data_IF_653998338710
#
_entry.id   IF_653998338710
#
_cell.length_a   1.000
_cell.length_b   1.000
_cell.length_c   1.000
_cell.angle_alpha   90.00
_cell.angle_beta   90.00
_cell.angle_gamma   90.00
#
_symmetry.space_group_name_H-M   'P 1'
#
loop_
_entity.id
_entity.type
_entity.pdbx_description
1 polymer ?
#
# COMPACT_ATOMS: atom_id res chain seq x y z
N UNK A 1 43.44 -24.70 8.91
CA UNK A 1 42.80 -24.85 9.67
C UNK A 1 42.22 -23.26 8.93
N UNK A 2 41.11 -23.25 8.73
CA UNK A 2 40.30 -21.88 8.11
C UNK A 2 38.58 -21.78 8.94
N UNK A 3 39.07 -21.26 10.05
CA UNK A 3 37.76 -20.81 10.45
C UNK A 3 37.08 -20.16 9.86
N UNK A 4 35.76 -21.17 9.75
CA UNK A 4 34.30 -20.40 8.74
C UNK A 4 33.29 -19.69 10.12
N UNK A 5 33.60 -18.16 10.08
CA UNK A 5 32.82 -17.65 10.77
C UNK A 5 31.00 -17.38 10.35
N UNK A 6 30.52 -18.38 10.54
CA UNK A 6 29.10 -18.46 10.39
C UNK A 6 28.63 -17.01 10.95
N UNK A 7 27.67 -16.02 9.77
CA UNK A 7 27.00 -15.12 10.20
C UNK A 7 25.40 -15.51 10.47
N UNK A 8 25.59 -14.76 11.50
CA UNK A 8 24.26 -14.82 13.04
C UNK A 8 23.20 -13.65 12.65
N UNK A 9 23.01 -13.54 11.15
CA UNK A 9 21.83 -12.87 10.79
C UNK A 9 20.22 -13.14 10.54
N UNK A 10 20.06 -14.74 11.03
CA UNK A 10 19.25 -15.31 10.59
C UNK A 10 18.27 -15.82 11.22
N UNK A 11 18.88 -15.76 13.22
CA UNK A 11 17.60 -15.75 14.35
C UNK A 11 17.10 -14.96 15.00
N UNK A 12 16.58 -13.58 14.28
CA UNK A 12 15.70 -13.26 14.55
C UNK A 12 14.41 -13.30 14.15
N UNK A 13 13.96 -13.79 13.31
CA UNK A 13 12.89 -14.34 13.00
C UNK A 13 12.44 -15.23 13.03
N UNK A 14 13.39 -16.39 13.57
CA UNK A 14 12.75 -17.86 14.35
C UNK A 14 12.43 -17.04 15.46
N UNK A 15 12.96 -16.07 16.50
CA UNK A 15 12.87 -16.13 17.69
C UNK A 15 11.53 -15.47 17.99
N UNK A 16 10.61 -14.69 17.11
CA UNK A 16 9.85 -13.90 16.59
C UNK A 16 8.45 -14.95 16.43
N UNK A 17 8.83 -16.16 15.69
CA UNK A 17 8.17 -17.04 15.16
C UNK A 17 7.41 -17.89 16.68
N UNK A 18 8.06 -17.82 17.91
CA UNK A 18 8.63 -18.56 19.26
C UNK A 18 8.02 -17.63 20.24
N UNK A 19 7.49 -16.43 20.07
CA UNK A 19 7.18 -15.38 20.82
C UNK A 19 8.00 -14.92 21.39
N UNK A 20 9.53 -14.71 21.08
CA UNK A 20 10.39 -13.98 21.48
C UNK A 20 10.02 -12.62 20.88
N UNK A 21 10.31 -11.30 21.43
CA UNK A 21 10.03 -9.93 20.70
C UNK A 21 11.44 -9.43 20.85
N UNK A 22 12.33 -9.30 20.04
CA UNK A 22 13.61 -9.10 20.01
C UNK A 22 13.49 -6.87 20.37
N UNK A 23 14.10 -6.69 21.24
CA UNK A 23 14.37 -4.92 21.57
C UNK A 23 14.59 -4.30 20.85
N UNK A 24 15.30 -4.87 19.45
CA UNK A 24 14.78 -3.99 18.04
C UNK A 24 13.73 -4.05 17.44
N UNK A 25 13.38 -4.82 17.45
CA UNK A 25 11.96 -5.11 17.01
C UNK A 25 10.36 -4.78 17.67
N UNK A 26 10.44 -3.65 18.35
CA UNK A 26 9.23 -2.78 19.05
C UNK A 26 8.39 -2.63 17.34
N UNK A 27 7.25 -2.73 17.34
CA UNK A 27 5.87 -2.30 16.02
C UNK A 27 6.45 -1.15 15.72
N UNK A 28 7.08 -0.86 14.94
CA UNK A 28 6.47 0.49 14.64
C UNK A 28 5.59 1.43 15.39
N UNK A 29 6.02 2.67 16.36
CA UNK A 29 5.25 2.93 17.29
C UNK A 29 3.57 3.16 16.27
N UNK A 30 2.57 2.31 16.94
CA UNK A 30 1.13 2.90 16.02
C UNK A 30 1.31 4.27 15.52
N UNK A 31 1.29 4.31 14.57
CA UNK A 31 0.73 5.75 13.90
C UNK A 31 2.39 6.40 13.09
N UNK A 32 3.47 5.07 13.39
CA UNK A 32 4.53 5.82 12.35
C UNK A 32 4.43 5.27 10.55
N UNK A 33 3.31 4.52 10.80
CA UNK A 33 3.19 4.34 9.32
C UNK A 33 1.95 4.37 8.81
N UNK A 34 1.07 5.37 7.17
CA UNK A 34 0.13 5.43 7.12
C UNK A 34 -0.25 4.71 5.84
N UNK A 35 -1.62 4.59 6.05
CA UNK A 35 -1.87 3.87 4.46
C UNK A 35 -3.41 4.19 4.34
N UNK A 36 -3.16 5.10 2.67
CA UNK A 36 -4.19 5.46 2.35
C UNK A 36 -4.73 4.42 0.92
N UNK A 37 -6.29 4.35 1.34
CA UNK A 37 -6.58 3.31 0.45
C UNK A 37 -7.84 4.25 -0.09
N UNK A 38 -7.68 4.76 -1.45
CA UNK A 38 -8.53 5.48 -2.55
C UNK A 38 -9.51 4.43 -3.32
N UNK A 39 -10.59 4.91 -2.61
CA UNK A 39 -12.02 4.39 -3.39
C UNK A 39 -12.60 3.29 -2.27
N UNK A 40 -13.85 3.84 -1.55
CA UNK A 40 -14.51 3.04 -1.07
C UNK A 40 -15.18 1.50 -1.88
N UNK A 41 -14.27 0.36 -1.71
CA UNK A 41 -14.72 -1.05 -2.09
C UNK A 41 -14.11 -2.27 -1.26
N UNK A 42 -15.04 -3.26 -1.50
CA UNK A 42 -14.69 -4.49 -0.65
C UNK A 42 -12.90 -4.60 -0.20
N UNK A 43 -11.93 -4.20 -1.47
CA UNK A 43 -10.43 -4.74 -1.31
C UNK A 43 -10.05 -3.48 -0.34
N UNK A 44 -10.77 -2.25 -0.31
CA UNK A 44 -9.83 -1.02 0.60
C UNK A 44 -10.37 -1.58 2.02
N UNK A 45 -11.81 -2.07 2.28
CA UNK A 45 -11.85 -2.36 3.70
C UNK A 45 -11.11 -3.68 3.99
N UNK A 46 -10.66 -5.15 3.32
CA UNK A 46 -9.59 -5.47 3.66
C UNK A 46 -8.50 -5.01 3.80
N UNK A 47 -8.01 -4.13 3.16
CA UNK A 47 -6.77 -3.73 2.68
C UNK A 47 -6.01 -2.84 4.46
N UNK A 48 -7.20 -1.99 4.60
CA UNK A 48 -7.44 -1.10 5.97
C UNK A 48 -7.27 -1.72 6.97
N UNK A 49 -8.09 -3.33 7.30
CA UNK A 49 -8.24 -4.03 8.82
C UNK A 49 -6.84 -4.81 8.21
N UNK A 50 -6.31 -5.19 7.51
CA UNK A 50 -4.76 -6.27 7.43
C UNK A 50 -4.07 -5.08 7.90
N UNK A 51 -3.99 -3.81 7.07
CA UNK A 51 -3.27 -2.46 7.95
C UNK A 51 -3.02 -1.91 9.21
N UNK A 52 -4.17 -2.14 9.92
CA UNK A 52 -4.07 -2.04 11.50
C UNK A 52 -4.14 -3.69 12.15
N UNK A 53 -3.51 -4.23 11.47
CA UNK A 53 -3.36 -5.29 12.00
C UNK A 53 -1.66 -5.44 12.41
N UNK A 54 -1.39 -4.64 11.58
CA UNK A 54 -0.12 -4.35 10.92
C UNK A 54 0.78 -3.16 11.55
N UNK A 55 -0.06 -2.83 12.28
CA UNK A 55 0.63 -1.00 12.77
C UNK A 55 0.49 -0.30 11.90
N UNK A 56 -0.01 -0.26 10.63
CA UNK A 56 -0.87 1.35 10.08
C UNK A 56 -1.42 1.73 10.55
N UNK A 57 -1.73 2.92 10.64
CA UNK A 57 -2.67 4.34 10.68
C UNK A 57 -3.27 4.03 9.19
N UNK A 58 -4.78 3.65 9.53
CA UNK A 58 -5.82 3.57 8.02
C UNK A 58 -6.30 4.74 7.71
N UNK A 59 -6.56 5.19 6.56
CA UNK A 59 -7.17 6.03 5.71
C UNK A 59 -8.37 5.61 5.01
N UNK A 60 -9.70 5.63 4.62
CA UNK A 60 -10.11 5.50 3.14
C UNK A 60 -10.12 6.54 2.90
N UNK A 61 -9.90 7.18 1.26
CA UNK A 61 -10.44 8.39 0.69
C UNK A 61 -11.21 8.12 -0.19
N UNK A 62 -12.39 8.98 -0.29
CA UNK A 62 -13.30 8.47 -1.14
C UNK A 62 -13.94 10.02 -1.39
N UNK A 63 -13.17 10.77 -3.23
CA UNK A 63 -13.69 12.05 -3.36
C UNK A 63 -15.14 11.90 -3.82
N UNK A 64 -15.97 10.76 -4.28
CA UNK A 64 -17.61 10.88 -3.97
C UNK A 64 -18.81 10.88 -3.21
N UNK A 65 -19.25 11.95 -2.85
CA UNK A 65 -19.89 12.28 -1.47
C UNK A 65 -20.73 11.25 -1.86
N UNK A 66 -21.71 11.11 -2.90
CA UNK A 66 -22.40 9.37 -2.38
C UNK A 66 -21.91 8.13 -2.33
N UNK A 67 -21.21 8.12 -2.75
CA UNK A 67 -20.01 7.07 -2.10
C UNK A 67 -19.63 7.36 -0.61
N UNK A 68 -18.91 8.16 -0.32
CA UNK A 68 -18.60 8.70 0.90
C UNK A 68 -19.50 8.58 1.92
N UNK A 69 -20.89 8.65 1.85
CA UNK A 69 -21.99 8.40 2.53
C UNK A 69 -21.64 6.89 2.90
N UNK A 70 -21.86 6.33 2.10
CA UNK A 70 -22.05 3.93 2.13
C UNK A 70 -20.71 4.11 2.91
N UNK A 71 -19.69 4.49 2.62
CA UNK A 71 -18.14 4.19 3.29
C UNK A 71 -17.91 3.94 4.70
N UNK A 72 -18.22 5.00 5.04
CA UNK A 72 -18.38 5.19 6.38
C UNK A 72 -18.43 3.82 7.10
N UNK A 73 -19.14 2.99 7.05
CA UNK A 73 -19.97 1.76 7.90
C UNK A 73 -18.28 0.87 7.53
N UNK A 74 -17.75 1.34 7.18
CA UNK A 74 -15.92 0.55 7.16
C UNK A 74 -15.48 0.96 8.30
N UNK A 75 -16.04 2.06 9.34
CA UNK A 75 -15.06 2.12 10.23
C UNK A 75 -13.58 2.75 10.08
N UNK A 76 -13.21 3.03 8.96
CA UNK A 76 -12.05 3.52 8.88
C UNK A 76 -11.65 5.47 9.04
N UNK A 77 -11.53 6.32 9.00
CA UNK A 77 -11.01 7.47 8.71
C UNK A 77 -11.63 8.14 7.07
N UNK A 78 -12.53 8.78 6.99
CA UNK A 78 -12.86 8.84 6.05
C UNK A 78 -12.19 10.52 5.58
N UNK A 79 -11.63 10.36 4.23
CA UNK A 79 -11.13 11.58 3.74
C UNK A 79 -11.98 11.73 2.53
N UNK A 80 -12.42 12.94 1.98
CA UNK A 80 -12.79 13.33 0.65
C UNK A 80 -11.74 13.91 -0.16
N UNK A 81 -10.60 14.14 -0.14
CA UNK A 81 -9.38 14.87 -0.42
C UNK A 81 -8.24 13.83 -0.04
N UNK A 82 -6.50 14.11 -0.81
CA UNK A 82 -5.79 13.80 -0.18
C UNK A 82 -5.09 14.47 0.88
N UNK A 83 -4.72 14.47 2.08
CA UNK A 83 -4.24 15.15 2.91
C UNK A 83 -3.14 15.65 2.67
N UNK A 84 -2.73 17.08 2.76
CA UNK A 84 -1.66 17.38 2.44
C UNK A 84 -0.47 17.38 3.00
N UNK A 85 -0.50 16.56 4.49
CA UNK A 85 0.59 16.35 5.14
C UNK A 85 1.19 14.90 5.28
N UNK A 86 0.81 14.14 4.43
CA UNK A 86 1.18 13.03 3.73
C UNK A 86 2.88 13.18 3.52
N UNK A 87 3.95 12.20 4.05
CA UNK A 87 5.31 12.35 4.51
C UNK A 87 5.74 10.86 3.58
N UNK A 88 6.86 10.52 3.75
CA UNK A 88 7.70 9.33 3.73
C UNK A 88 7.42 7.92 4.59
N UNK A 89 6.18 8.10 5.60
CA UNK A 89 5.51 7.30 6.12
C UNK A 89 4.55 6.13 5.79
N UNK A 90 4.01 7.32 4.43
CA UNK A 90 2.79 6.84 3.59
C UNK A 90 2.86 6.04 2.60
N UNK A 91 1.81 5.37 2.52
CA UNK A 91 1.55 4.68 1.12
C UNK A 91 0.12 4.59 0.87
N UNK A 92 0.25 4.74 0.03
CA UNK A 92 -0.94 5.20 -1.09
C UNK A 92 -1.25 4.34 -2.25
N UNK A 93 -3.02 3.72 -1.97
CA UNK A 93 -2.81 2.43 -2.57
C UNK A 93 -4.47 3.24 -3.35
N UNK A 94 -4.82 3.29 -4.66
CA UNK A 94 -5.60 3.35 -5.42
C UNK A 94 -6.42 1.74 -5.86
N UNK A 95 -7.25 1.60 -5.52
CA UNK A 95 -8.30 0.47 -5.68
C UNK A 95 -9.10 -0.43 -6.15
N UNK A 96 -9.56 1.15 -7.50
CA UNK A 96 -10.33 0.79 -8.19
C UNK A 96 -9.30 1.78 -9.43
N UNK A 97 -9.33 1.16 -10.70
CA UNK A 97 -8.72 2.22 -11.78
C UNK A 97 -9.61 2.26 -12.78
N UNK A 98 -10.75 2.39 -12.47
CA UNK A 98 -11.95 2.46 -13.60
C UNK A 98 -12.62 4.03 -12.97
N UNK A 99 -12.31 4.32 -12.31
CA UNK A 99 -12.80 5.35 -11.35
C UNK A 99 -12.01 6.85 -12.31
N UNK A 100 -13.33 7.56 -12.59
CA UNK A 100 -13.03 8.79 -13.44
C UNK A 100 -12.35 10.00 -12.55
N UNK A 101 -12.50 9.60 -11.32
CA UNK A 101 -11.47 10.55 -10.69
C UNK A 101 -10.14 9.79 -10.42
N UNK A 102 -9.59 9.01 -10.59
CA UNK A 102 -8.52 8.32 -10.84
C UNK A 102 -7.11 9.09 -11.31
N UNK A 103 -6.98 10.25 -12.03
CA UNK A 103 -6.10 11.18 -12.39
C UNK A 103 -5.99 12.29 -11.20
N UNK A 104 -6.97 13.05 -10.94
CA UNK A 104 -7.11 14.02 -9.84
C UNK A 104 -6.45 13.44 -8.43
N UNK A 105 -6.86 12.16 -8.06
CA UNK A 105 -6.28 11.55 -6.62
C UNK A 105 -4.78 11.52 -6.74
N UNK A 106 -4.62 10.30 -7.66
CA UNK A 106 -3.01 10.49 -8.07
C UNK A 106 -2.55 11.61 -8.04
N UNK A 107 -2.40 12.19 -8.64
CA UNK A 107 -2.25 13.37 -8.92
C UNK A 107 -1.70 14.67 -7.46
N UNK A 108 -2.80 13.90 -6.75
CA UNK A 108 -2.65 15.20 -5.56
C UNK A 108 -1.62 14.11 -4.76
N UNK A 109 -1.55 12.41 -4.39
CA UNK A 109 -0.93 12.05 -3.69
C UNK A 109 0.58 12.13 -4.54
N UNK A 110 0.80 11.77 -5.70
CA UNK A 110 2.22 12.16 -6.02
C UNK A 110 2.72 13.60 -5.41
N UNK A 111 2.26 14.69 -5.57
CA UNK A 111 2.34 16.23 -5.16
C UNK A 111 3.18 15.85 -3.70
N UNK A 112 2.31 15.30 -2.83
CA UNK A 112 3.06 15.07 -1.61
C UNK A 112 4.28 13.99 -1.90
N UNK A 113 4.57 13.93 -0.31
CA UNK A 113 5.54 13.34 0.38
C UNK A 113 5.15 11.96 0.25
N UNK A 114 4.17 11.24 0.04
CA UNK A 114 4.25 10.14 0.08
C UNK A 114 5.29 9.04 -0.21
N UNK A 115 5.52 8.32 0.36
CA UNK A 115 6.22 7.20 0.32
C UNK A 115 6.04 6.14 -1.41
N UNK A 116 4.89 6.03 -1.05
CA UNK A 116 4.61 4.88 -2.42
C UNK A 116 3.63 5.28 -2.29
N UNK A 117 3.09 4.89 -3.62
CA UNK A 117 2.12 5.11 -4.89
C UNK A 117 1.76 4.18 -5.76
N UNK A 118 0.83 3.49 -5.54
CA UNK A 118 0.36 2.29 -6.33
C UNK A 118 -1.42 2.09 -6.95
N UNK A 119 -1.11 1.43 -7.94
CA UNK A 119 -2.80 1.26 -8.87
C UNK A 119 -2.91 -0.26 -8.84
N UNK A 120 -4.12 -0.03 -8.18
CA UNK A 120 -4.62 -1.84 -8.30
C UNK A 120 -4.89 -2.03 -9.74
N UNK A 121 -4.55 -3.29 -10.88
CA UNK A 121 -5.22 -3.83 -12.19
C UNK A 121 -4.23 -4.61 -12.54
N UNK A 122 -5.04 -5.18 -13.29
CA UNK A 122 -4.41 -6.83 -14.22
C UNK A 122 -3.17 -5.81 -15.20
N UNK A 123 -2.21 -6.31 -15.30
CA UNK A 123 -0.97 -6.22 -15.68
C UNK A 123 -1.30 -6.25 -17.25
N UNK A 124 -2.07 -6.80 -17.57
CA UNK A 124 -2.74 -7.53 -19.17
C UNK A 124 -3.76 -5.98 -19.72
N UNK A 125 -4.18 -5.30 -18.82
CA UNK A 125 -4.84 -4.78 -19.38
C UNK A 125 -4.62 -3.20 -19.56
N UNK A 126 -4.60 -2.15 -20.47
CA UNK A 126 -4.32 -1.01 -20.33
C UNK A 126 -3.98 -0.25 -18.84
N UNK A 127 -2.83 0.93 -18.78
CA UNK A 127 -2.99 1.53 -17.71
C UNK A 127 -3.60 2.85 -17.66
N UNK A 128 -4.74 2.86 -17.48
CA UNK A 128 -5.57 3.98 -17.37
C UNK A 128 -4.82 5.32 -16.56
N UNK A 129 -4.15 5.19 -15.46
CA UNK A 129 -3.82 6.32 -15.02
C UNK A 129 -2.42 6.75 -15.70
N UNK A 130 -2.07 6.54 -16.60
CA UNK A 130 -1.08 6.88 -17.43
C UNK A 130 -1.64 8.41 -17.77
N UNK A 131 -2.75 7.76 -19.13
CA UNK A 131 -3.08 9.38 -19.79
C UNK A 131 -3.75 9.86 -19.35
N UNK A 132 -4.48 9.61 -17.92
CA UNK A 132 -5.25 10.35 -16.78
C UNK A 132 -4.38 11.63 -16.03
N UNK A 133 -2.97 11.34 -15.81
CA UNK A 133 -1.95 11.90 -15.46
C UNK A 133 -1.41 12.98 -16.29
N UNK A 134 -1.29 12.31 -17.61
CA UNK A 134 -0.82 13.13 -18.71
C UNK A 134 -1.82 14.54 -19.23
N UNK A 135 -2.91 13.67 -19.04
CA UNK A 135 -3.99 15.17 -19.31
C UNK A 135 -4.28 15.79 -18.56
N UNK A 136 -3.23 15.55 -17.01
CA UNK A 136 -3.37 16.48 -16.21
C UNK A 136 -2.05 17.37 -15.92
N UNK A 137 -1.34 17.03 -17.15
CA UNK A 137 -0.13 18.18 -17.33
C UNK A 137 1.15 17.63 -16.02
N UNK A 138 0.83 15.92 -15.51
CA UNK A 138 2.21 15.60 -15.16
C UNK A 138 3.04 15.45 -15.49
N UNK A 139 4.19 15.18 -15.16
CA UNK A 139 5.45 14.90 -15.85
C UNK A 139 5.56 13.39 -16.20
N UNK A 140 6.37 12.88 -16.50
CA UNK A 140 6.15 11.49 -17.05
C UNK A 140 6.90 10.67 -16.42
N UNK A 141 8.31 11.41 -15.90
CA UNK A 141 8.84 11.04 -14.24
C UNK A 141 7.95 11.00 -12.94
N UNK A 142 7.04 11.84 -13.00
CA UNK A 142 6.45 11.58 -11.88
C UNK A 142 5.40 10.52 -12.12
N UNK A 143 4.66 10.93 -13.37
CA UNK A 143 3.82 9.48 -13.80
C UNK A 143 4.44 8.37 -13.71
N UNK A 144 5.75 7.29 -13.69
CA UNK A 144 6.54 6.37 -13.57
C UNK A 144 6.35 6.11 -12.39
N UNK A 145 6.31 7.06 -11.14
CA UNK A 145 6.86 6.69 -9.94
C UNK A 145 4.86 6.04 -9.68
N UNK A 146 4.03 6.13 -10.39
CA UNK A 146 3.28 4.97 -10.22
C UNK A 146 3.83 3.54 -10.06
N UNK A 147 3.44 2.68 -9.22
CA UNK A 147 3.30 1.29 -9.17
C UNK A 147 2.42 0.56 -9.77
N UNK A 148 2.55 0.03 -10.93
CA UNK A 148 1.39 -1.03 -11.49
C UNK A 148 2.07 -2.78 -12.20
N UNK A 149 1.96 -3.50 -11.77
CA UNK A 149 0.70 -4.18 -10.70
C UNK A 149 1.62 -3.93 -9.60
N UNK A 150 0.50 -4.33 -8.70
CA UNK A 150 0.96 -4.57 -6.87
C UNK A 150 0.62 -5.40 -6.60
N UNK A 151 1.50 -5.44 -5.31
CA UNK A 151 1.10 -6.42 -4.68
C UNK A 151 1.96 -8.40 -4.82
N UNK A 152 1.91 -9.10 -4.50
CA UNK A 152 2.54 -10.39 -5.22
C UNK A 152 1.68 -11.33 -6.03
N UNK A 153 2.12 -11.98 -6.79
CA UNK A 153 1.56 -12.98 -7.83
C UNK A 153 1.20 -14.30 -7.17
N UNK A 154 -0.34 -14.24 -6.41
CA UNK A 154 -0.41 -15.15 -5.91
C UNK A 154 -1.91 -15.51 -6.39
N UNK A 155 -2.41 -15.36 -7.13
CA UNK A 155 -3.40 -15.64 -8.15
C UNK A 155 -4.72 -15.17 -7.75
N UNK A 156 -4.31 -14.23 -6.57
CA UNK A 156 -5.95 -13.64 -5.88
C UNK A 156 -7.32 -13.54 -7.15
N UNK A 157 -8.37 -14.08 -5.90
CA UNK A 157 -9.47 -13.70 -6.75
C UNK A 157 -10.67 -13.23 -5.92
N UNK A 158 -10.57 -13.15 -4.82
CA UNK A 158 -11.47 -12.63 -3.24
C UNK A 158 -10.69 -11.31 -3.37
N UNK A 159 -11.69 -10.14 -2.81
CA UNK A 159 -11.54 -9.06 -2.16
C UNK A 159 -9.98 -9.02 -1.21
N UNK A 160 -10.55 -9.97 -0.54
CA UNK A 160 -9.41 -10.32 0.96
C UNK A 160 -8.44 -11.19 0.23
N UNK A 161 -8.32 -12.08 -0.41
CA UNK A 161 -7.03 -12.40 -1.31
C UNK A 161 -5.97 -11.10 -2.14
N UNK A 162 -6.37 -10.05 -2.37
CA UNK A 162 -6.38 -8.83 -3.24
C UNK A 162 -5.67 -8.07 -2.34
N UNK A 163 -6.30 -7.89 -1.25
CA UNK A 163 -6.11 -7.28 0.06
C UNK A 163 -5.10 -7.54 0.24
N UNK A 164 -4.82 -8.99 0.78
CA UNK A 164 -3.33 -9.62 1.60
C UNK A 164 -1.91 -9.64 0.72
N UNK A 165 -2.21 -10.22 -0.97
CA UNK A 165 -1.15 -9.92 -1.94
C UNK A 165 -0.70 -8.24 -1.60
N UNK A 166 -1.36 -7.50 -1.84
CA UNK A 166 -1.27 -6.26 -1.69
C UNK A 166 -0.15 -6.05 -0.74
N UNK A 167 -1.04 -6.19 0.21
CA UNK A 167 -0.29 -5.89 1.95
C UNK A 167 0.95 -6.60 1.93
N UNK A 168 1.36 -8.27 1.53
CA UNK A 168 2.46 -8.46 1.53
C UNK A 168 3.61 -7.88 1.07
N UNK A 169 2.89 -7.48 -0.35
CA UNK A 169 3.94 -7.02 -1.71
C UNK A 169 4.44 -5.53 -1.24
N UNK A 170 3.57 -4.78 -0.24
CA UNK A 170 3.92 -3.88 0.45
C UNK A 170 5.19 -3.74 1.14
N UNK A 171 4.91 -4.91 2.36
CA UNK A 171 6.46 -5.01 3.28
C UNK A 171 7.22 -5.53 2.30
N UNK A 172 7.16 -6.63 1.40
CA UNK A 172 8.55 -6.75 0.54
C UNK A 172 9.38 -5.74 0.05
N UNK A 173 8.61 -4.92 -0.33
CA UNK A 173 9.09 -3.47 -0.88
C UNK A 173 9.59 -2.63 0.41
N UNK A 174 8.62 -2.28 1.37
CA UNK A 174 9.31 -1.60 2.38
C UNK A 174 10.78 -2.38 2.87
N UNK A 175 10.99 -3.68 3.10
CA UNK A 175 11.56 -4.62 3.32
C UNK A 175 13.04 -4.94 2.35
N UNK A 176 12.73 -4.25 0.98
CA UNK A 176 14.07 -4.79 0.10
C UNK A 176 14.07 -5.81 -0.65
N UNK A 177 12.76 -6.54 -0.41
CA UNK A 177 12.75 -8.48 -0.28
C UNK A 177 12.16 -8.28 -1.96
N UNK A 178 12.34 -9.15 -2.88
CA UNK A 178 11.52 -9.27 -3.82
C UNK A 178 10.31 -10.07 -3.89
N UNK A 179 10.20 -10.16 -2.94
CA UNK A 179 9.06 -11.45 -2.53
C UNK A 179 9.29 -12.73 -2.56
N UNK A 180 8.36 -13.97 -2.51
CA UNK A 180 7.97 -15.30 -3.35
C UNK A 180 8.85 -16.02 -2.18
N UNK A 181 9.38 -17.19 -2.65
CA UNK A 181 9.91 -18.09 -2.30
C UNK A 181 11.38 -18.56 -2.11
N UNK A 182 12.08 -16.79 -2.82
CA UNK A 182 13.38 -17.23 -2.29
C UNK A 182 13.63 -15.96 -1.41
N UNK A 183 14.77 -16.73 -0.74
CA UNK A 183 15.37 -16.42 1.01
C UNK A 183 16.23 -15.81 0.75
#
# INVERSE_FOLDING_TARGET
>A
MTEHTHHHDDDSACAVAHGAVPASVAPAAAGERTLVAIFASPVAGYLLRYGADLGFRGFLLEPDPARAAGAAALGFPLLTAAPDDLDDSADVIATDHHRPELGPVLRDALASDARWVGVMGNPRHPAPHIPALAELGVAPDEVARVHRPIGLNIGSRTPAEIAISTIAGLIAERNGRPGGFKF
#
